data_IF_692647402184
#
_entry.id   IF_692647402184
#
_cell.length_a   1.000
_cell.length_b   1.000
_cell.length_c   1.000
_cell.angle_alpha   90.00
_cell.angle_beta   90.00
_cell.angle_gamma   90.00
#
_symmetry.space_group_name_H-M   'P 1'
#
loop_
_entity.id
_entity.type
_entity.pdbx_description
1 polymer ?
#
# COMPACT_ATOMS: atom_id res chain seq x y z
N UNK A 1 17.63 16.06 17.25
CA UNK A 1 17.55 14.47 17.81
C UNK A 1 18.05 14.14 16.97
N UNK A 2 18.79 12.50 17.18
CA UNK A 2 19.47 11.58 16.22
C UNK A 2 17.83 10.39 15.63
N UNK A 3 17.60 10.51 14.83
CA UNK A 3 16.96 9.60 13.95
C UNK A 3 17.46 8.54 13.75
N UNK A 4 17.08 7.55 14.31
CA UNK A 4 17.49 5.98 13.71
C UNK A 4 16.44 5.07 13.13
N UNK A 5 16.58 4.39 12.32
CA UNK A 5 15.99 3.30 11.70
C UNK A 5 15.36 2.48 12.45
N UNK A 6 13.66 2.59 12.79
CA UNK A 6 12.76 1.47 13.38
C UNK A 6 11.81 1.20 12.51
N UNK A 7 11.55 -0.05 13.16
CA UNK A 7 10.57 -0.78 12.45
C UNK A 7 9.29 0.27 12.47
N UNK A 8 9.05 0.50 10.86
CA UNK A 8 7.23 0.95 10.61
C UNK A 8 6.59 -0.04 10.07
N UNK A 9 5.68 -0.48 11.74
CA UNK A 9 4.79 -1.14 11.63
C UNK A 9 3.37 -0.38 11.96
N UNK A 10 2.84 -0.97 11.51
CA UNK A 10 0.96 0.20 11.61
C UNK A 10 -0.09 -0.74 11.03
N UNK A 11 -1.36 -0.76 11.95
CA UNK A 11 -2.26 -2.14 11.45
C UNK A 11 -2.36 -2.84 10.11
N UNK A 12 -2.17 -1.43 8.99
CA UNK A 12 -2.46 -1.67 7.41
C UNK A 12 -0.90 -1.48 6.96
N UNK A 13 -0.14 -1.79 6.97
CA UNK A 13 1.06 -1.63 5.64
C UNK A 13 0.98 -1.46 4.43
N UNK A 14 1.54 -0.56 3.93
CA UNK A 14 1.71 -0.64 2.27
C UNK A 14 2.52 0.37 1.80
N UNK A 15 3.70 0.25 0.82
CA UNK A 15 4.72 0.05 0.99
C UNK A 15 5.12 -0.51 -0.96
N UNK A 16 5.94 0.84 -1.59
CA UNK A 16 6.91 0.57 -2.63
C UNK A 16 8.03 0.42 -2.46
N UNK A 17 9.05 -0.49 -2.93
CA UNK A 17 10.25 -0.80 -2.57
C UNK A 17 10.90 -0.72 -4.00
N UNK A 18 12.31 0.15 -3.73
CA UNK A 18 13.00 0.40 -5.05
C UNK A 18 14.75 0.22 -4.50
N UNK A 19 15.26 -0.51 -5.08
CA UNK A 19 16.68 -0.91 -5.05
C UNK A 19 17.75 0.55 -5.14
N UNK A 20 17.25 1.24 -5.33
CA UNK A 20 18.14 2.78 -4.89
C UNK A 20 17.91 3.65 -3.85
N UNK A 21 19.16 4.41 -3.31
CA UNK A 21 19.09 5.21 -2.42
C UNK A 21 18.67 6.98 -3.19
N UNK A 22 18.09 6.59 -4.61
CA UNK A 22 17.65 7.44 -5.09
C UNK A 22 16.65 8.48 -4.94
N UNK A 23 16.27 9.18 -4.07
CA UNK A 23 14.95 9.35 -2.98
C UNK A 23 14.90 10.23 -3.56
N UNK A 24 15.15 11.34 -4.14
CA UNK A 24 14.76 12.09 -5.46
C UNK A 24 14.24 11.92 -6.54
N UNK A 25 15.15 10.99 -7.52
CA UNK A 25 14.26 10.54 -8.57
C UNK A 25 13.38 9.44 -7.98
N UNK A 26 12.94 8.77 -7.17
CA UNK A 26 11.83 7.47 -6.93
C UNK A 26 10.57 9.02 -6.49
N UNK A 27 11.07 10.14 -5.68
CA UNK A 27 10.09 11.23 -5.43
C UNK A 27 9.47 11.78 -6.82
N UNK A 28 10.43 11.74 -8.04
CA UNK A 28 10.17 12.57 -9.06
C UNK A 28 9.03 11.72 -10.28
N UNK A 29 9.61 10.21 -10.42
CA UNK A 29 8.66 8.97 -11.38
C UNK A 29 7.63 8.85 -10.44
N UNK A 30 7.51 8.83 -9.12
CA UNK A 30 5.81 8.51 -8.59
C UNK A 30 4.98 10.10 -8.74
N UNK A 31 5.42 11.03 -8.99
CA UNK A 31 5.16 12.52 -8.64
C UNK A 31 4.54 13.20 -7.48
N UNK A 32 5.44 13.08 -6.95
CA UNK A 32 5.08 12.67 -4.96
C UNK A 32 6.20 14.85 -5.50
N UNK A 33 5.04 14.88 -3.94
CA UNK A 33 5.63 16.87 -3.51
C UNK A 33 5.77 16.95 -2.09
N UNK A 34 7.54 16.70 -2.30
CA UNK A 34 8.45 16.89 -0.78
C UNK A 34 7.49 17.69 0.12
N UNK A 35 7.34 17.44 1.04
CA UNK A 35 6.35 18.47 2.12
C UNK A 35 7.19 18.94 3.36
N UNK A 36 8.19 18.19 4.05
CA UNK A 36 9.04 18.17 5.16
C UNK A 36 9.99 17.25 5.14
N UNK A 37 11.02 17.57 5.79
CA UNK A 37 11.95 16.46 6.12
C UNK A 37 11.42 15.80 7.89
N UNK A 38 11.28 14.27 8.14
CA UNK A 38 10.58 13.75 8.97
C UNK A 38 11.55 12.85 9.76
N UNK A 39 11.65 12.09 10.99
CA UNK A 39 12.09 10.85 11.61
C UNK A 39 11.54 9.64 11.39
N UNK A 40 11.82 8.55 11.36
CA UNK A 40 11.19 7.26 11.15
C UNK A 40 9.96 7.18 11.82
N UNK A 41 10.18 7.71 13.36
CA UNK A 41 9.31 7.48 14.86
C UNK A 41 8.19 8.64 14.06
N UNK A 42 8.37 9.74 13.69
CA UNK A 42 7.08 10.84 13.07
C UNK A 42 6.31 9.90 12.05
N UNK A 43 6.91 9.54 10.97
CA UNK A 43 6.47 8.80 9.78
C UNK A 43 5.81 7.81 10.69
N UNK A 44 5.98 6.69 11.50
CA UNK A 44 5.27 5.63 11.77
C UNK A 44 4.20 6.01 12.34
N UNK A 45 3.86 7.23 12.88
CA UNK A 45 2.53 7.95 13.95
C UNK A 45 1.93 8.90 12.79
N UNK A 46 2.32 9.55 11.67
CA UNK A 46 1.78 10.00 10.51
C UNK A 46 0.76 8.91 9.30
N UNK A 47 1.48 7.53 9.04
CA UNK A 47 1.10 6.67 8.43
C UNK A 47 0.04 6.18 9.35
N UNK A 48 0.15 5.69 10.73
CA UNK A 48 -0.89 4.78 11.14
C UNK A 48 -2.02 5.67 11.34
N UNK A 49 -2.02 7.37 11.51
CA UNK A 49 -3.10 7.72 11.81
C UNK A 49 -3.74 8.00 10.46
N UNK A 50 -2.98 7.91 9.37
CA UNK A 50 -3.63 8.00 8.28
C UNK A 50 -4.35 6.99 7.37
N UNK A 51 -3.78 5.88 7.80
CA UNK A 51 -4.68 4.56 7.91
C UNK A 51 -5.95 3.92 8.98
N UNK A 52 -5.87 4.78 10.01
CA UNK A 52 -6.79 4.80 10.52
C UNK A 52 -8.16 5.86 10.15
N UNK A 53 -7.77 6.60 8.64
CA UNK A 53 -8.80 7.07 8.46
C UNK A 53 -9.96 7.09 7.64
N UNK A 54 -11.02 7.66 7.63
CA UNK A 54 -12.27 7.14 6.76
C UNK A 54 -12.29 6.67 5.98
N UNK A 55 -11.80 5.37 5.12
CA UNK A 55 -12.10 4.69 3.56
C UNK A 55 -12.38 5.80 2.78
N UNK A 56 -13.95 6.75 3.31
CA UNK A 56 -14.60 7.64 2.30
C UNK A 56 -13.93 8.53 1.78
N UNK A 57 -12.90 9.02 2.76
CA UNK A 57 -11.94 10.25 3.09
C UNK A 57 -10.73 10.05 2.52
N UNK A 58 -10.20 10.51 0.95
CA UNK A 58 -9.23 10.68 0.28
C UNK A 58 -8.22 11.30 1.14
N UNK A 59 -8.10 11.96 2.29
CA UNK A 59 -7.19 12.15 3.01
C UNK A 59 -6.41 10.61 3.57
N UNK A 60 -6.79 9.04 3.63
CA UNK A 60 -5.68 8.31 3.97
C UNK A 60 -5.01 8.20 2.80
N UNK A 61 -5.22 8.51 1.39
CA UNK A 61 -4.37 8.75 0.73
C UNK A 61 -3.15 9.46 0.67
N UNK A 62 -3.43 10.57 1.38
CA UNK A 62 -2.93 12.20 0.76
C UNK A 62 -1.25 11.88 1.09
N UNK A 63 -0.94 11.20 2.08
CA UNK A 63 0.19 11.66 2.27
C UNK A 63 1.35 9.95 2.21
N UNK A 64 2.11 9.77 1.89
CA UNK A 64 3.57 9.04 2.23
C UNK A 64 4.87 9.05 2.84
N UNK A 65 5.34 8.86 3.24
CA UNK A 65 6.73 8.26 4.05
C UNK A 65 7.72 8.07 3.04
N UNK A 66 8.71 8.75 2.47
CA UNK A 66 9.73 8.36 1.97
C UNK A 66 10.71 7.99 2.29
N UNK A 67 11.76 7.14 2.32
CA UNK A 67 12.60 6.85 3.48
C UNK A 67 14.20 6.81 3.11
N UNK A 68 14.84 7.70 3.50
CA UNK A 68 16.54 7.54 2.90
C UNK A 68 16.55 6.54 2.54
N UNK A 69 17.76 6.75 1.92
CA UNK A 69 18.58 5.18 1.90
C UNK A 69 18.70 4.38 2.93
N UNK A 70 17.85 3.39 2.71
CA UNK A 70 18.45 2.00 3.97
C UNK A 70 18.95 0.80 3.16
N UNK A 71 20.13 0.06 3.49
CA UNK A 71 20.69 -0.93 2.86
C UNK A 71 20.35 -0.68 1.39
N UNK A 72 20.88 0.28 0.76
CA UNK A 72 21.28 1.00 -0.57
C UNK A 72 19.37 0.60 -1.33
N UNK A 73 18.30 0.98 -0.48
CA UNK A 73 17.22 0.78 -1.02
C UNK A 73 16.29 2.57 -0.60
N UNK A 74 15.01 2.53 -1.30
CA UNK A 74 14.06 3.52 -1.33
C UNK A 74 12.77 2.95 -0.56
N UNK A 75 12.55 3.63 0.86
CA UNK A 75 10.54 2.94 0.49
C UNK A 75 10.05 4.19 0.55
N UNK A 76 9.49 3.62 -0.11
CA UNK A 76 7.46 4.88 -0.15
C UNK A 76 6.65 3.78 0.69
N UNK A 77 6.45 4.61 1.66
CA UNK A 77 5.40 3.89 2.95
C UNK A 77 3.62 4.67 3.20
N UNK A 78 2.75 4.08 2.92
CA UNK A 78 1.58 4.76 3.20
C UNK A 78 0.59 3.79 2.18
N UNK A 79 -0.90 4.23 2.44
CA UNK A 79 -2.13 3.47 1.94
C UNK A 79 -1.76 4.04 0.13
N UNK A 80 -1.65 5.17 -0.03
CA UNK A 80 -1.27 5.37 -1.29
C UNK A 80 -0.17 4.38 -2.23
N UNK A 81 0.30 3.38 -1.50
CA UNK A 81 1.23 2.85 -1.87
C UNK A 81 0.66 0.87 -2.36
N UNK A 82 -0.98 0.83 -1.87
CA UNK A 82 -1.75 -0.11 -2.40
C UNK A 82 -1.72 -0.69 -3.35
N UNK A 83 -1.09 -2.35 -3.58
CA UNK A 83 -1.16 -2.91 -4.74
C UNK A 83 -2.37 -3.93 -5.16
N UNK A 84 -3.37 -3.76 -3.92
CA UNK A 84 -4.63 -4.58 -4.00
C UNK A 84 -5.90 -4.09 -4.18
N UNK A 85 -6.18 -2.57 -3.71
CA UNK A 85 -7.38 -1.81 -3.61
C UNK A 85 -8.06 -1.33 -4.74
N UNK A 86 -9.10 -1.78 -4.93
CA UNK A 86 -9.84 -1.18 -6.00
C UNK A 86 -9.59 0.20 -6.66
N UNK A 87 -9.25 0.93 -5.91
CA UNK A 87 -8.45 2.21 -6.31
C UNK A 87 -7.49 2.66 -6.39
N UNK A 88 -6.81 1.62 -6.46
CA UNK A 88 -5.21 2.15 -6.78
C UNK A 88 -4.01 0.31 -7.67
N UNK A 89 -5.04 -0.57 -7.01
CA UNK A 89 -4.23 -1.53 -7.86
C UNK A 89 -3.45 -1.40 -9.37
N UNK A 90 -4.24 -0.64 -10.29
CA UNK A 90 -3.78 -0.17 -11.34
C UNK A 90 -2.70 0.03 -11.20
N UNK A 91 -3.15 1.91 -10.64
CA UNK A 91 -1.96 2.70 -10.44
C UNK A 91 -0.14 2.08 -10.24
N UNK A 92 -0.44 1.69 -9.00
CA UNK A 92 0.92 0.60 -8.49
C UNK A 92 1.30 0.02 -9.29
N UNK A 93 0.86 -0.98 -10.41
CA UNK A 93 1.28 -1.68 -11.38
C UNK A 93 1.79 -0.71 -11.99
N UNK A 94 1.22 0.67 -12.51
CA UNK A 94 2.03 1.33 -13.59
C UNK A 94 3.54 1.95 -12.89
N UNK A 95 3.39 2.30 -11.83
CA UNK A 95 4.36 3.01 -11.07
C UNK A 95 5.24 1.83 -10.84
N UNK A 96 4.97 0.71 -10.58
CA UNK A 96 6.24 -0.33 -10.06
C UNK A 96 7.19 -0.59 -11.81
N UNK A 97 6.26 -0.62 -12.61
CA UNK A 97 6.90 -0.46 -13.86
C UNK A 97 7.59 0.09 -14.60
N UNK A 98 7.19 1.46 -14.25
CA UNK A 98 8.28 2.75 -14.26
C UNK A 98 9.30 3.05 -14.08
N UNK A 99 9.36 2.42 -12.55
CA UNK A 99 10.31 2.36 -11.33
C UNK A 99 11.34 1.35 -11.76
N UNK A 100 11.21 0.39 -12.15
CA UNK A 100 11.44 -1.00 -12.48
C UNK A 100 12.39 -0.48 -14.27
N UNK A 101 12.07 0.35 -14.88
CA UNK A 101 12.57 0.74 -15.72
C UNK A 101 14.13 1.42 -15.63
N UNK A 102 13.41 2.19 -14.80
CA UNK A 102 15.03 2.94 -14.40
C UNK A 102 15.82 2.55 -13.51
N UNK A 103 15.03 1.63 -12.58
CA UNK A 103 15.91 1.06 -11.45
C UNK A 103 16.68 -0.67 -12.22
N UNK A 104 15.71 -1.15 -12.40
CA UNK A 104 16.35 -2.26 -12.47
C UNK A 104 14.89 -3.31 -12.65
N UNK A 105 14.31 -2.97 -11.14
CA UNK A 105 13.41 -3.87 -10.55
C UNK A 105 12.41 -2.67 -9.55
N UNK A 106 11.38 -3.11 -9.41
CA UNK A 106 10.67 -2.32 -8.20
C UNK A 106 9.82 -3.11 -7.37
N UNK A 107 8.90 -3.24 -6.70
CA UNK A 107 8.43 -3.87 -6.21
C UNK A 107 7.11 -2.94 -5.07
N UNK A 108 5.87 -3.45 -4.86
CA UNK A 108 4.94 -3.08 -3.65
C UNK A 108 4.58 -4.42 -2.90
N UNK A 109 3.51 -3.64 -1.80
CA UNK A 109 3.26 -4.52 -1.13
C UNK A 109 2.33 -3.99 -0.30
N UNK A 110 1.26 -4.82 0.36
CA UNK A 110 0.55 -4.82 1.46
C UNK A 110 0.51 -5.99 2.44
N UNK A 111 0.26 -5.25 3.57
CA UNK A 111 0.08 -6.32 4.74
C UNK A 111 -0.69 -5.62 6.05
N UNK A 112 -1.95 -6.78 6.32
CA UNK A 112 -2.86 -6.30 7.23
C UNK A 112 -2.75 -7.17 8.23
N UNK A 113 -1.53 -6.92 9.68
CA UNK A 113 -1.25 -6.56 11.14
C UNK A 113 -2.66 -8.00 11.93
N UNK A 114 -3.76 -7.32 11.52
CA UNK A 114 -4.76 -7.95 12.23
C UNK A 114 -5.42 -9.37 11.67
N UNK A 115 -4.97 -9.97 10.71
CA UNK A 115 -5.21 -11.03 10.18
C UNK A 115 -6.23 -10.73 8.17
N UNK A 116 -5.92 -9.22 7.88
CA UNK A 116 -6.90 -8.86 6.90
C UNK A 116 -6.01 -8.87 4.91
N UNK A 117 -4.72 -10.03 5.64
CA UNK A 117 -4.02 -10.66 4.90
C UNK A 117 -2.99 -9.70 3.76
N UNK A 118 -2.65 -10.52 2.80
CA UNK A 118 -1.56 -9.62 2.09
C UNK A 118 -0.93 -9.64 1.04
N UNK A 119 -0.49 -8.95 0.09
CA UNK A 119 -0.10 -8.58 -1.26
C UNK A 119 0.95 -8.42 -1.66
N UNK A 120 1.27 -8.56 -2.77
CA UNK A 120 2.46 -8.46 -3.40
C UNK A 120 2.38 -8.38 -4.94
N UNK A 121 3.23 -7.29 -5.02
CA UNK A 121 3.40 -7.03 -6.68
C UNK A 121 5.20 -6.74 -6.69
N UNK A 122 5.94 -7.60 -8.29
CA UNK A 122 7.43 -7.69 -8.46
C UNK A 122 7.49 -7.00 -9.98
N UNK A 123 7.46 -6.06 -10.07
CA UNK A 123 8.00 -5.38 -11.37
C UNK A 123 9.75 -5.52 -11.98
N UNK A 124 10.15 -5.81 -12.90
CA UNK A 124 11.78 -5.86 -13.58
C UNK A 124 11.25 -5.33 -14.77
N UNK A 125 12.49 -4.29 -15.62
CA UNK A 125 13.07 -3.79 -16.32
C UNK A 125 11.33 -3.54 -16.87
N UNK A 126 10.54 -2.66 -16.60
CA UNK A 126 9.03 -2.14 -17.23
C UNK A 126 8.29 -3.01 -17.42
N UNK A 127 8.17 -4.65 -16.58
CA UNK A 127 7.48 -5.85 -16.74
C UNK A 127 7.08 -6.44 -15.40
N UNK A 128 5.55 -6.63 -15.41
CA UNK A 128 5.38 -6.90 -13.86
C UNK A 128 5.37 -8.77 -14.34
N UNK A 129 6.39 -9.32 -13.30
CA UNK A 129 7.01 -10.44 -12.68
C UNK A 129 5.56 -11.42 -12.10
N UNK A 130 5.64 -11.16 -11.25
CA UNK A 130 4.89 -11.86 -10.05
C UNK A 130 3.46 -10.33 -9.66
N UNK A 131 2.22 -10.73 -9.62
CA UNK A 131 1.56 -9.75 -8.36
C UNK A 131 0.63 -10.89 -8.23
N UNK A 132 0.09 -10.97 -6.89
CA UNK A 132 -0.58 -11.45 -5.98
C UNK A 132 -0.94 -10.99 -4.92
N UNK A 133 -2.44 -11.41 -4.85
CA UNK A 133 -3.22 -10.97 -3.45
C UNK A 133 -3.85 -11.95 -2.79
N UNK A 134 -4.13 -12.00 -1.62
CA UNK A 134 -4.54 -12.96 -0.09
C UNK A 134 -5.30 -11.97 0.84
N UNK A 135 -6.37 -11.25 0.71
CA UNK A 135 -6.94 -10.46 1.32
C UNK A 135 -8.59 -11.12 2.10
N UNK A 136 -9.01 -12.28 1.11
CA UNK A 136 -10.00 -12.65 1.46
C UNK A 136 -11.26 -11.88 0.51
N UNK A 137 -10.43 -10.87 -0.21
CA UNK A 137 -11.83 -10.41 -1.34
C UNK A 137 -12.10 -10.80 -2.62
N UNK A 138 -12.84 -10.71 -3.11
CA UNK A 138 -13.65 -11.66 -4.33
C UNK A 138 -12.62 -11.41 -5.45
N UNK A 139 -12.18 -10.19 -5.56
CA UNK A 139 -11.56 -9.88 -6.76
C UNK A 139 -9.79 -10.36 -7.06
N UNK A 140 -9.23 -10.73 -5.38
CA UNK A 140 -8.00 -11.16 -5.26
C UNK A 140 -7.28 -12.14 -6.53
N UNK A 141 -8.02 -12.82 -6.93
CA UNK A 141 -8.24 -13.88 -8.01
C UNK A 141 -7.66 -13.16 -9.48
N UNK A 142 -8.25 -12.08 -9.49
CA UNK A 142 -8.39 -11.13 -10.58
C UNK A 142 -6.71 -10.56 -10.72
N UNK A 143 -6.33 -10.46 -9.56
CA UNK A 143 -4.91 -9.89 -9.71
C UNK A 143 -3.89 -10.74 -9.33
N UNK A 144 -4.05 -12.11 -9.89
CA UNK A 144 -3.13 -12.93 -9.69
C UNK A 144 -2.32 -12.70 -11.41
N UNK A 145 -0.58 -12.61 -11.28
CA UNK A 145 -0.46 -12.72 -12.41
C UNK A 145 0.99 -13.59 -12.19
N UNK A 146 1.50 -13.95 -13.81
CA UNK A 146 3.23 -14.74 -13.40
C UNK A 146 3.19 -15.83 -12.52
N UNK A 147 4.33 -16.44 -12.35
CA UNK A 147 4.60 -17.99 -11.61
C UNK A 147 4.65 -17.36 -10.24
N UNK A 148 4.42 -18.13 -9.07
CA UNK A 148 5.12 -17.94 -7.70
C UNK A 148 6.54 -17.50 -7.55
N UNK A 149 6.93 -16.87 -6.74
CA UNK A 149 8.17 -16.34 -6.56
C UNK A 149 8.89 -17.63 -5.79
N UNK A 150 9.77 -18.09 -5.91
CA UNK A 150 10.64 -19.01 -5.37
C UNK A 150 9.91 -19.25 -3.46
N UNK A 151 9.80 -18.29 -2.72
CA UNK A 151 9.39 -17.97 -1.36
C UNK A 151 8.11 -18.54 -1.72
N UNK A 152 7.12 -18.42 -2.13
CA UNK A 152 6.21 -18.62 -2.65
C UNK A 152 5.96 -20.46 -2.91
N UNK A 153 7.16 -20.72 -4.10
CA UNK A 153 7.13 -22.14 -4.14
C UNK A 153 7.71 -23.11 -2.86
N UNK A 154 8.62 -22.71 -2.46
CA UNK A 154 8.76 -23.17 -1.21
C UNK A 154 7.55 -23.89 -0.08
N UNK A 155 6.90 -22.02 0.33
CA UNK A 155 5.77 -22.48 1.02
C UNK A 155 4.57 -23.02 0.84
N UNK A 156 4.44 -23.72 -1.04
CA UNK A 156 3.39 -24.25 -1.33
C UNK A 156 4.03 -25.85 -1.36
N UNK A 157 5.43 -25.91 -1.71
CA UNK A 157 5.61 -27.33 -1.26
C UNK A 157 5.69 -27.72 0.11
N UNK A 158 6.17 -26.91 0.64
CA UNK A 158 5.45 -27.22 2.31
C UNK A 158 4.18 -28.04 2.58
N UNK A 159 3.06 -27.64 2.06
CA UNK A 159 1.98 -27.17 1.72
C UNK A 159 1.51 -28.75 1.15
N UNK A 160 2.35 -29.27 -0.09
CA UNK A 160 2.26 -30.76 -0.53
C UNK A 160 1.38 -29.87 -2.48
N UNK A 161 1.59 -28.60 -2.00
CA UNK A 161 0.53 -28.06 -3.37
C UNK A 161 1.58 -27.98 -4.56
N UNK A 162 1.00 -27.37 -5.65
CA UNK A 162 2.09 -27.79 -6.97
C UNK A 162 2.52 -26.16 -6.86
N UNK A 163 3.89 -26.34 -7.28
CA UNK A 163 4.77 -24.92 -7.36
C UNK A 163 4.63 -24.03 -8.03
N UNK A 164 3.82 -24.41 -9.62
CA UNK A 164 3.26 -23.52 -10.50
C UNK A 164 2.11 -22.83 -10.02
N UNK A 165 1.51 -22.62 -8.16
CA UNK A 165 0.20 -22.12 -7.97
C UNK A 165 -0.74 -22.54 -8.70
N UNK A 166 -1.06 -23.74 -9.24
CA UNK A 166 -1.91 -24.17 -9.60
C UNK A 166 -2.84 -25.18 -8.60
N UNK A 167 -4.08 -24.24 -8.32
CA UNK A 167 -4.75 -25.29 -6.55
C UNK A 167 -6.06 -25.67 -7.69
N UNK A 168 -5.90 -26.00 -9.12
CA UNK A 168 -7.09 -26.75 -9.07
C UNK A 168 -7.78 -28.49 -9.17
N UNK A 169 -6.28 -28.41 -8.07
CA UNK A 169 -6.23 -29.95 -7.85
C UNK A 169 -6.04 -30.52 -6.65
N UNK A 170 -6.24 -29.32 -5.95
CA UNK A 170 -5.57 -29.04 -4.06
C UNK A 170 -7.40 -29.48 -3.70
N UNK A 171 -7.09 -29.87 -2.64
CA UNK A 171 -8.11 -29.87 -1.87
C UNK A 171 -8.95 -28.94 -1.25
N UNK A 172 -9.83 -28.42 -0.45
CA UNK A 172 -10.38 -27.45 0.18
C UNK A 172 -9.22 -26.97 1.88
N UNK A 173 -9.22 -27.81 2.53
CA UNK A 173 -8.18 -27.97 3.14
C UNK A 173 -7.06 -27.26 2.63
N UNK A 174 -6.13 -27.80 1.99
CA UNK A 174 -5.25 -27.35 1.25
C UNK A 174 -5.18 -25.57 0.85
N UNK A 175 -6.45 -25.80 -0.37
CA UNK A 175 -6.76 -23.76 0.11
C UNK A 175 -6.60 -23.35 0.94
N UNK A 176 -7.69 -23.69 2.03
CA UNK A 176 -7.25 -22.67 3.07
C UNK A 176 -6.21 -22.78 3.98
N UNK A 177 -5.54 -23.76 4.04
CA UNK A 177 -3.84 -23.64 4.62
C UNK A 177 -3.11 -22.11 3.49
N UNK A 178 -3.23 -22.51 2.49
CA UNK A 178 -2.16 -22.02 1.77
C UNK A 178 -2.73 -20.66 1.81
N UNK A 179 -4.14 -20.08 1.55
CA UNK A 179 -4.77 -18.74 2.04
C UNK A 179 -4.28 -18.97 3.23
N UNK A 180 -4.42 -19.11 4.52
CA UNK A 180 -3.99 -18.91 5.79
C UNK A 180 -1.91 -18.29 5.40
N UNK A 181 -1.04 -19.28 5.45
CA UNK A 181 -0.19 -18.77 4.69
C UNK A 181 0.18 -17.85 4.04
N UNK A 182 -0.73 -17.72 3.01
CA UNK A 182 -0.70 -16.16 1.73
C UNK A 182 -1.43 -15.33 2.76
N UNK A 183 -1.72 -14.98 3.63
CA UNK A 183 -2.23 -13.81 4.62
C UNK A 183 -1.06 -13.05 5.39
N UNK A 184 0.20 -13.90 5.72
CA UNK A 184 1.25 -13.51 5.90
C UNK A 184 2.47 -13.25 5.71
N UNK A 185 2.54 -13.53 3.84
CA UNK A 185 3.84 -13.83 3.11
C UNK A 185 4.43 -12.35 2.60
N UNK A 186 3.80 -11.22 2.19
CA UNK A 186 3.94 -10.15 1.97
C UNK A 186 5.59 -9.62 2.62
N UNK A 187 5.43 -9.74 4.28
CA UNK A 187 6.86 -9.32 4.72
C UNK A 187 7.56 -10.46 4.32
N UNK A 188 7.27 -11.88 4.58
CA UNK A 188 8.67 -12.44 4.18
C UNK A 188 9.61 -12.04 2.79
N UNK A 189 8.63 -11.94 1.85
CA UNK A 189 8.46 -11.86 0.77
C UNK A 189 9.65 -10.47 0.48
N UNK A 190 8.81 -9.02 1.29
CA UNK A 190 9.63 -8.22 0.87
C UNK A 190 11.19 -7.91 1.63
N UNK A 191 11.36 -8.88 2.44
CA UNK A 191 12.93 -9.13 3.26
C UNK A 191 13.61 -10.41 2.13
N UNK A 192 13.10 -11.13 1.49
CA UNK A 192 13.97 -11.93 0.73
C UNK A 192 14.45 -11.25 -0.78
N UNK A 193 13.56 -10.64 -1.11
CA UNK A 193 13.86 -9.68 -2.16
C UNK A 193 14.77 -7.82 -2.17
N UNK A 194 14.61 -7.72 -0.83
CA UNK A 194 14.93 -6.25 -0.88
C UNK A 194 15.00 -5.87 0.65
N UNK A 195 14.37 -4.94 1.46
CA UNK A 195 14.00 -4.62 2.71
C UNK A 195 12.69 -4.82 2.77
N UNK A 196 12.51 -4.92 4.21
CA UNK A 196 10.97 -4.50 4.87
C UNK A 196 11.04 -3.94 5.58
N UNK A 197 10.05 -3.15 5.99
CA UNK A 197 9.80 -1.53 6.70
C UNK A 197 10.01 -2.44 8.20
N UNK A 198 9.52 -3.71 8.42
CA UNK A 198 9.06 -4.36 9.71
C UNK A 198 10.68 -5.02 10.00
N UNK A 199 11.88 -5.02 9.03
CA UNK A 199 12.99 -4.97 9.46
C UNK A 199 14.15 -4.27 10.07
N UNK A 200 13.38 -2.92 9.70
CA UNK A 200 14.56 -2.26 9.93
C UNK A 200 14.80 -1.82 11.33
N UNK A 201 15.58 -2.02 11.85
CA UNK A 201 16.66 -2.01 13.12
C UNK A 201 18.21 -0.61 13.34
N UNK A 202 18.61 -0.16 14.34
CA UNK A 202 19.41 0.59 14.90
C UNK A 202 21.10 0.40 13.85
N UNK A 203 21.15 -1.11 13.99
CA UNK A 203 22.37 -1.20 12.40
C UNK A 203 21.60 -1.21 11.06
N UNK A 204 20.34 -1.19 10.49
CA UNK A 204 20.71 -0.71 9.24
C UNK A 204 21.31 0.09 8.76
N UNK A 205 22.22 0.38 7.38
CA UNK A 205 22.71 1.55 7.22
C UNK A 205 21.93 2.66 6.48
N UNK A 206 21.91 3.76 7.01
CA UNK A 206 21.11 5.24 6.67
C UNK A 206 21.90 5.80 5.99
N UNK A 207 21.41 6.44 5.07
CA UNK A 207 22.33 7.61 4.11
C UNK A 207 20.78 8.89 3.73
N UNK A 208 21.12 10.15 4.59
CA UNK A 208 20.15 11.21 3.88
C UNK A 208 19.34 11.19 4.57
N UNK A 209 18.05 11.73 5.02
CA UNK A 209 17.01 12.53 5.79
C UNK A 209 15.50 11.64 5.15
N UNK A 210 14.83 11.41 5.90
CA UNK A 210 13.36 11.06 5.25
C UNK A 210 12.35 12.32 4.80
N UNK A 211 11.35 11.76 4.20
CA UNK A 211 10.54 13.00 4.08
C UNK A 211 9.27 12.44 3.99
N UNK A 212 8.18 13.47 4.83
CA UNK A 212 7.20 12.96 4.00
C UNK A 212 6.68 14.00 2.92
N UNK A 213 5.86 13.33 2.00
CA UNK A 213 5.65 14.08 1.09
C UNK A 213 3.78 13.79 0.75
N UNK A 214 3.50 13.97 -0.20
CA UNK A 214 2.26 14.32 -1.21
C UNK A 214 2.11 13.17 -2.15
N UNK A 215 0.57 12.69 -1.99
CA UNK A 215 0.50 12.33 -3.31
C UNK A 215 -0.05 13.44 -3.96
N UNK A 216 0.43 12.51 -5.59
CA UNK A 216 -0.36 13.75 -7.00
C UNK A 216 -1.58 14.30 -6.34
N UNK A 217 -3.12 13.93 -6.24
CA UNK A 217 -4.25 14.15 -6.20
C UNK A 217 -4.54 14.94 -4.55
N UNK A 218 -3.78 14.91 -3.79
CA UNK A 218 -3.60 15.86 -2.78
C UNK A 218 -2.62 17.12 -2.82
N UNK A 219 -1.76 17.32 -4.06
CA UNK A 219 -0.85 18.32 -3.76
C UNK A 219 -1.76 18.83 -4.88
N UNK A 220 -3.08 18.77 -5.75
CA UNK A 220 -3.89 19.46 -6.57
C UNK A 220 -4.73 20.40 -5.51
N UNK A 221 -5.18 19.32 -4.60
CA UNK A 221 -6.26 20.61 -3.53
C UNK A 221 -5.29 21.39 -2.97
N UNK A 222 -3.73 21.71 -2.92
CA UNK A 222 -3.69 22.44 -1.95
C UNK A 222 -3.51 23.97 -2.54
N UNK A 223 -2.89 23.46 -4.50
CA UNK A 223 -2.64 24.41 -4.85
C UNK A 223 -4.19 25.13 -5.42
N UNK A 224 -4.81 24.94 -5.29
CA UNK A 224 -6.45 25.31 -5.18
C UNK A 224 -7.07 26.20 -3.75
N UNK A 225 -6.46 25.55 -2.93
CA UNK A 225 -6.66 26.55 -1.89
C UNK A 225 -6.51 28.16 -1.31
N UNK A 226 -5.04 28.10 -2.66
CA UNK A 226 -4.45 29.59 -2.20
C UNK A 226 -5.02 30.35 -3.18
N UNK A 227 -5.86 30.23 -3.78
CA UNK A 227 -6.80 31.29 -4.75
C UNK A 227 -7.67 32.10 -3.93
N UNK A 228 -7.00 33.74 -4.27
CA UNK A 228 -7.87 34.78 -4.21
C UNK A 228 -9.41 34.14 -3.87
N UNK A 229 -9.92 35.08 -3.01
CA UNK A 229 -11.61 35.20 -2.83
C UNK A 229 -12.39 35.67 -3.80
N UNK A 230 -13.56 35.02 -4.44
CA UNK A 230 -14.33 35.45 -5.75
C UNK A 230 -15.06 36.47 -4.57
N UNK A 231 -14.83 38.05 -5.28
CA UNK A 231 -15.40 39.29 -5.30
C UNK A 231 -16.81 38.63 -5.64
N UNK A 232 -17.87 38.58 -4.73
CA UNK A 232 -19.63 39.03 -5.19
C UNK A 232 -20.13 39.32 -5.98
N UNK A 233 -20.38 39.30 -7.18
CA UNK A 233 -21.05 39.85 -7.99
C UNK A 233 -22.72 39.06 -8.43
N UNK A 234 -23.74 39.61 -8.09
CA UNK A 234 -25.47 39.09 -7.99
C UNK A 234 -25.60 38.90 -9.04
N UNK A 235 -26.14 37.94 -9.84
CA UNK A 235 -27.49 37.45 -10.31
C UNK A 235 -27.50 35.87 -10.84
N UNK A 236 -28.09 35.37 -10.68
CA UNK A 236 -29.81 35.63 -11.23
C UNK A 236 -30.88 34.74 -10.56
N UNK A 237 -32.17 35.08 -10.05
CA UNK A 237 -32.94 34.23 -10.00
C UNK A 237 -33.68 33.56 -11.34
N UNK A 238 -33.72 32.21 -11.49
CA UNK A 238 -34.15 31.66 -12.14
C UNK A 238 -34.78 30.31 -11.85
N UNK A 239 -35.54 30.08 -11.43
CA UNK A 239 -36.62 28.96 -11.32
C UNK A 239 -37.02 27.92 -12.33
N UNK A 240 -36.64 27.10 -11.70
CA UNK A 240 -37.95 25.25 -12.41
C UNK A 240 -37.25 24.52 -11.26
N UNK A 241 -38.21 23.87 -10.98
CA UNK A 241 -38.73 22.68 -10.21
C UNK A 241 -38.42 21.10 -11.64
N UNK A 242 -38.12 20.42 -11.02
CA UNK A 242 -38.18 19.01 -11.17
C UNK A 242 -37.93 17.89 -9.91
N UNK A 243 -38.73 17.14 -9.43
CA UNK A 243 -38.98 16.12 -8.67
C UNK A 243 -38.86 14.95 -9.22
N UNK A 244 -38.39 13.80 -8.81
CA UNK A 244 -39.31 12.77 -8.31
C UNK A 244 -37.77 10.99 -9.06
N UNK A 245 -38.07 10.08 -8.19
CA UNK A 245 -38.14 9.94 -6.45
C UNK A 245 -37.29 9.00 -5.97
N UNK A 246 -37.17 8.84 -4.77
CA UNK A 246 -37.30 7.25 -3.90
C UNK A 246 -37.91 6.23 -4.38
N UNK A 247 -37.02 5.36 -3.97
CA UNK A 247 -37.53 3.70 -4.13
C UNK A 247 -36.37 3.40 -2.92
N UNK A 248 -37.21 2.70 -1.63
CA UNK A 248 -36.61 2.52 -0.60
C UNK A 248 -36.74 0.94 -0.57
N UNK A 249 -35.82 0.20 -0.32
CA UNK A 249 -35.54 -1.15 -0.35
C UNK A 249 -35.00 -1.68 0.88
N UNK A 250 -35.44 -2.27 1.93
CA UNK A 250 -35.41 -2.18 3.40
C UNK A 250 -34.68 -4.18 3.95
N UNK A 251 -34.14 -4.38 4.76
CA UNK A 251 -33.62 -5.69 5.35
C UNK A 251 -33.13 -6.82 4.82
N UNK A 252 -31.88 -6.99 5.75
CA UNK A 252 -31.84 -6.95 7.38
C UNK A 252 -30.24 -7.75 7.10
N UNK A 253 -29.15 -7.50 8.40
CA UNK A 253 -28.09 -7.46 8.54
C UNK A 253 -28.02 -8.82 9.37
N UNK A 254 -26.83 -9.73 9.49
CA UNK A 254 -26.31 -10.63 10.36
C UNK A 254 -25.11 -10.52 11.11
N UNK A 255 -24.96 -9.89 12.52
CA UNK A 255 -24.41 -10.11 13.34
C UNK A 255 -22.81 -10.35 13.49
N UNK A 256 -22.30 -8.61 14.10
CA UNK A 256 -22.03 -8.22 15.46
C UNK A 256 -21.04 -9.45 16.22
N UNK A 257 -20.01 -8.72 15.95
CA UNK A 257 -18.82 -9.47 16.71
C UNK A 257 -18.34 -8.09 17.22
N UNK A 258 -17.89 -7.33 18.25
CA UNK A 258 -17.24 -6.99 18.76
C UNK A 258 -16.27 -7.33 19.56
N UNK A 259 -15.12 -7.75 19.12
CA UNK A 259 -14.07 -7.51 20.18
C UNK A 259 -12.79 -6.90 20.49
N UNK A 260 -13.01 -5.37 21.60
CA UNK A 260 -11.68 -4.76 21.37
C UNK A 260 -10.58 -5.15 21.80
N UNK A 261 -9.76 -5.24 21.12
CA UNK A 261 -8.00 -5.80 21.83
C UNK A 261 -7.13 -4.61 21.23
N UNK A 262 -6.38 -3.96 22.47
CA UNK A 262 -5.60 -2.94 22.07
C UNK A 262 -4.32 -3.77 21.42
N UNK A 263 -3.55 -3.38 20.65
CA UNK A 263 -2.64 -3.54 19.63
C UNK A 263 -1.26 -3.88 20.88
N UNK A 264 -0.59 -4.67 21.00
CA UNK A 264 0.99 -4.74 21.87
C UNK A 264 1.91 -3.63 21.14
N UNK A 265 2.02 -2.81 22.04
CA UNK A 265 3.59 -2.50 21.15
C UNK A 265 4.79 -3.51 21.47
N UNK A 266 5.00 -3.94 20.49
CA UNK A 266 6.35 -4.49 20.28
C UNK A 266 8.14 -3.66 19.85
#
# INVERSE_FOLDING_TARGET
>A
MKDWPEPISTCWNHWIAVPAGDQVGVIDILGLSPLRPITFAEARQVIDADGHSDPNDRRHLARVFVTPEVDGWTLVIGAWCDPCSRERHEDVLGECKELSVRYGRAQAYYYGAQGDGSAWLVAEKGHAVRRYAATGEPDDELLTLGDPLPVEQARLAELGLPADGDLRSASDEQIEEWTEVAFDLAPEIAAAYGVSPFTLTRGTKVRGTGVLALAPDAADHRSQGTGTAPTASRSSAGNSRSAWPMASGTHRPASDRRQTSNCPLI
#
